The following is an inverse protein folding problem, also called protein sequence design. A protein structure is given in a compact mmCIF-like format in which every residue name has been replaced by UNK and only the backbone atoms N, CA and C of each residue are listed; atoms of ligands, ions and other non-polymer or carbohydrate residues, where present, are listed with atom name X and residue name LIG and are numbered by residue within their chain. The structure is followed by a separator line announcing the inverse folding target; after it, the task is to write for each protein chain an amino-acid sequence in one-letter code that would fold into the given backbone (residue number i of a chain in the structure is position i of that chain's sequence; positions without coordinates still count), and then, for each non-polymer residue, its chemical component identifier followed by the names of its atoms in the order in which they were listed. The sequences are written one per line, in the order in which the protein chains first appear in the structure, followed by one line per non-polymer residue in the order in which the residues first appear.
data_IF_212491391461
#
_entry.id   IF_212491391461
#
_cell.length_a   1.000
_cell.length_b   1.000
_cell.length_c   1.000
_cell.angle_alpha   90.00
_cell.angle_beta   90.00
_cell.angle_gamma   90.00
#
_symmetry.space_group_name_H-M   'P 1'
#
loop_
_entity.id
_entity.type
_entity.pdbx_description
1 polymer ?
#
# COMPACT_ATOMS: atom_id res chain seq x y z
N UNK A 1 -24.89 5.55 50.34
CA UNK A 1 -24.12 4.01 50.75
C UNK A 1 -24.78 3.18 49.80
N UNK A 2 -23.01 2.47 48.90
CA UNK A 2 -23.43 1.79 48.23
C UNK A 2 -24.12 0.56 48.59
N UNK A 3 -25.27 0.37 47.30
CA UNK A 3 -25.83 -0.76 47.10
C UNK A 3 -24.64 -2.63 47.50
N UNK A 4 -24.82 -2.54 48.11
CA UNK A 4 -23.62 -4.12 48.39
C UNK A 4 -24.12 -5.03 46.98
N UNK A 5 -22.92 -4.99 46.24
CA UNK A 5 -22.81 -5.92 44.90
C UNK A 5 -23.34 -7.69 45.16
N UNK A 6 -24.19 -8.21 44.55
CA UNK A 6 -24.35 -9.78 44.55
C UNK A 6 -23.37 -10.19 45.20
N UNK A 7 -23.47 -11.56 46.22
CA UNK A 7 -22.63 -12.39 46.73
C UNK A 7 -21.94 -13.25 45.86
N UNK A 8 -22.87 -13.52 44.85
CA UNK A 8 -22.14 -14.69 43.91
C UNK A 8 -21.37 -13.83 42.59
N UNK A 9 -21.87 -12.72 42.70
CA UNK A 9 -21.28 -11.85 41.31
C UNK A 9 -19.96 -11.68 42.07
N UNK A 10 -19.57 -11.16 43.08
CA UNK A 10 -18.84 -10.83 43.93
C UNK A 10 -17.68 -12.28 43.59
N UNK A 11 -18.15 -12.98 44.30
CA UNK A 11 -17.76 -14.11 44.52
C UNK A 11 -16.97 -14.84 42.83
N UNK A 12 -17.78 -14.79 42.13
CA UNK A 12 -17.41 -14.88 40.66
C UNK A 12 -16.29 -14.25 40.21
N UNK A 13 -16.54 -12.60 40.30
CA UNK A 13 -15.63 -12.00 39.87
C UNK A 13 -14.31 -12.07 40.65
N UNK A 14 -14.06 -12.31 42.13
CA UNK A 14 -12.96 -12.53 42.39
C UNK A 14 -11.79 -13.70 42.00
N UNK A 15 -13.36 -14.58 41.83
CA UNK A 15 -12.04 -15.97 41.36
C UNK A 15 -11.66 -15.64 40.26
N UNK A 16 -12.39 -14.82 39.02
CA UNK A 16 -11.82 -14.85 37.49
C UNK A 16 -10.45 -14.06 37.57
N UNK A 17 -10.52 -13.07 38.91
CA UNK A 17 -9.79 -12.33 39.19
C UNK A 17 -8.11 -12.99 39.72
N UNK A 18 -8.54 -14.29 40.65
CA UNK A 18 -7.11 -14.88 41.03
C UNK A 18 -6.99 -16.04 39.72
N UNK A 19 -7.79 -16.82 38.99
CA UNK A 19 -7.70 -17.26 37.51
C UNK A 19 -6.53 -16.80 36.74
N UNK A 20 -7.43 -15.34 36.17
CA UNK A 20 -6.52 -14.02 35.50
C UNK A 20 -5.32 -14.46 36.00
N UNK A 21 -4.86 -13.84 37.41
CA UNK A 21 -3.84 -13.55 38.00
C UNK A 21 -2.99 -14.88 37.79
N UNK A 22 -3.34 -16.21 38.14
CA UNK A 22 -2.59 -17.19 37.53
C UNK A 22 -1.77 -17.79 36.37
N UNK A 23 -3.00 -17.50 35.31
CA UNK A 23 -2.93 -17.92 33.96
C UNK A 23 -1.56 -16.92 33.91
N UNK A 24 -1.68 -15.54 33.97
CA UNK A 24 -0.89 -14.53 33.59
C UNK A 24 0.36 -14.35 34.41
N UNK A 25 0.52 -15.12 36.09
CA UNK A 25 1.78 -15.52 36.03
C UNK A 25 2.55 -16.65 35.30
N UNK A 26 1.52 -17.78 34.90
CA UNK A 26 2.52 -18.40 34.26
C UNK A 26 2.49 -18.29 33.04
N UNK A 27 2.50 -17.60 32.05
CA UNK A 27 2.67 -17.16 31.12
C UNK A 27 3.68 -15.46 31.05
N UNK A 28 4.05 -15.01 32.03
CA UNK A 28 5.18 -14.27 32.23
C UNK A 28 6.14 -15.52 32.19
N UNK A 29 5.91 -16.37 33.39
CA UNK A 29 7.52 -17.00 33.02
C UNK A 29 7.67 -17.95 31.95
N UNK A 30 6.57 -18.62 31.36
CA UNK A 30 6.59 -18.98 29.89
C UNK A 30 7.76 -17.89 28.94
N UNK A 31 7.31 -17.01 28.84
CA UNK A 31 8.08 -16.14 28.15
C UNK A 31 9.67 -15.50 28.54
N UNK A 32 9.23 -15.40 30.12
CA UNK A 32 11.13 -15.24 30.79
C UNK A 32 11.69 -16.39 30.80
N UNK A 33 11.26 -17.43 30.58
CA UNK A 33 12.06 -18.83 30.02
C UNK A 33 12.92 -18.52 28.91
N UNK A 34 11.70 -18.47 27.94
CA UNK A 34 12.61 -18.64 26.58
C UNK A 34 13.25 -17.22 26.69
N UNK A 35 13.10 -16.40 26.97
CA UNK A 35 13.94 -14.85 27.49
C UNK A 35 15.30 -15.13 27.52
N UNK A 36 15.27 -16.09 28.94
CA UNK A 36 16.45 -16.57 29.14
C UNK A 36 17.31 -17.78 28.53
N UNK A 37 16.70 -18.68 27.96
CA UNK A 37 17.25 -19.14 27.16
C UNK A 37 18.69 -18.91 26.46
N UNK A 38 20.09 -19.72 25.85
CA UNK A 38 20.53 -19.20 25.03
C UNK A 38 20.55 -18.78 23.52
N UNK A 39 21.81 -17.76 23.21
CA UNK A 39 21.13 -16.97 22.27
C UNK A 39 22.20 -17.42 21.35
N UNK A 40 23.40 -17.88 21.44
CA UNK A 40 24.93 -18.55 21.10
C UNK A 40 24.66 -19.36 20.02
N UNK A 41 25.63 -19.90 19.74
CA UNK A 41 26.56 -20.07 18.24
C UNK A 41 25.26 -21.75 18.34
N UNK A 42 25.24 -22.80 19.20
CA UNK A 42 24.63 -23.69 19.13
C UNK A 42 22.73 -23.26 18.94
N UNK A 43 22.07 -22.53 19.00
CA UNK A 43 21.05 -22.41 18.34
C UNK A 43 21.24 -21.99 16.61
N UNK A 44 19.98 -22.66 15.96
CA UNK A 44 19.93 -22.35 14.54
C UNK A 44 19.51 -21.09 14.35
N UNK A 45 20.90 -20.44 13.42
CA UNK A 45 20.40 -19.05 13.07
C UNK A 45 19.72 -19.15 11.34
N UNK A 46 19.20 -17.89 10.93
CA UNK A 46 18.78 -17.85 10.05
C UNK A 46 19.67 -17.60 8.97
N UNK A 47 19.48 -18.51 7.69
CA UNK A 47 20.48 -18.68 6.67
C UNK A 47 20.61 -17.00 5.95
N UNK A 48 21.92 -17.07 5.41
CA UNK A 48 22.71 -15.80 5.13
C UNK A 48 21.43 -15.38 3.61
N UNK A 49 21.47 -16.14 2.93
CA UNK A 49 20.69 -15.70 1.45
C UNK A 49 19.04 -15.22 1.84
N UNK A 50 18.63 -15.92 3.35
CA UNK A 50 17.78 -15.39 3.65
C UNK A 50 17.11 -14.08 3.64
N UNK A 51 18.35 -13.72 4.96
CA UNK A 51 18.40 -12.53 4.48
C UNK A 51 18.39 -11.16 3.34
N UNK A 52 19.35 -11.74 2.15
CA UNK A 52 19.71 -11.36 1.05
C UNK A 52 18.64 -10.99 0.40
N UNK A 53 17.59 -12.18 0.46
CA UNK A 53 16.33 -12.35 -0.61
C UNK A 53 15.22 -11.31 0.43
N UNK A 54 15.20 -11.32 1.93
CA UNK A 54 14.15 -10.15 2.34
C UNK A 54 14.48 -8.55 2.32
N UNK A 55 15.87 -8.79 2.45
CA UNK A 55 16.68 -7.29 2.49
C UNK A 55 16.24 -6.81 0.75
N UNK A 56 16.58 -7.22 -0.06
CA UNK A 56 16.42 -7.00 -1.46
C UNK A 56 14.69 -7.12 -2.13
N UNK A 57 14.13 -7.52 -1.09
CA UNK A 57 12.45 -7.38 -1.75
C UNK A 57 12.47 -5.73 -0.69
N UNK A 58 12.65 -5.59 0.54
CA UNK A 58 12.13 -4.62 1.20
C UNK A 58 12.95 -3.48 0.49
N UNK A 59 13.46 -3.47 -0.21
CA UNK A 59 14.39 -2.30 -0.71
C UNK A 59 13.93 -1.68 -2.45
N UNK A 60 12.26 -2.10 -2.88
CA UNK A 60 11.79 -1.95 -3.83
C UNK A 60 10.73 -0.63 -4.58
N UNK A 61 11.22 -0.65 -2.92
CA UNK A 61 9.74 0.96 -3.06
C UNK A 61 10.14 2.55 -4.00
N UNK A 62 9.70 2.73 -4.77
CA UNK A 62 10.06 3.68 -5.28
C UNK A 62 10.43 4.94 -4.70
N UNK A 63 11.37 5.60 -4.91
CA UNK A 63 12.00 7.03 -4.18
C UNK A 63 13.33 6.20 -2.97
N UNK A 64 13.02 5.39 -2.49
CA UNK A 64 14.15 4.89 -1.54
C UNK A 64 15.61 4.52 -2.28
N UNK A 65 16.40 5.24 -1.72
CA UNK A 65 18.05 5.45 -1.83
C UNK A 65 18.83 4.42 -1.24
N UNK A 66 18.87 3.23 -1.84
CA UNK A 66 19.77 2.12 -1.59
C UNK A 66 20.83 2.37 -1.23
N UNK A 67 21.34 3.52 -1.78
CA UNK A 67 22.68 3.94 -1.08
C UNK A 67 22.71 4.57 -0.19
N UNK A 68 21.65 5.19 0.70
CA UNK A 68 21.92 6.29 1.43
C UNK A 68 21.96 5.55 2.60
N UNK A 69 23.38 6.16 3.23
CA UNK A 69 23.60 5.59 4.69
C UNK A 69 22.67 5.30 6.03
N UNK A 70 21.53 6.50 5.64
CA UNK A 70 20.24 5.81 6.85
C UNK A 70 19.48 4.33 6.42
N UNK A 71 19.43 4.49 5.33
CA UNK A 71 18.78 3.13 4.81
C UNK A 71 19.80 2.28 5.20
N UNK A 72 21.20 1.82 5.07
CA UNK A 72 21.75 0.99 4.89
C UNK A 72 21.80 0.86 6.94
N UNK A 73 22.05 1.43 7.70
CA UNK A 73 21.99 1.33 9.29
C UNK A 73 20.83 1.46 9.35
N UNK A 74 19.84 1.75 8.85
CA UNK A 74 18.13 0.27 9.01
C UNK A 74 18.03 -0.88 8.98
N UNK A 75 18.47 -1.44 7.52
CA UNK A 75 18.28 -2.78 7.25
C UNK A 75 19.33 -3.25 8.06
N UNK A 76 20.44 -3.06 8.66
CA UNK A 76 21.59 -3.53 9.36
C UNK A 76 20.83 -3.57 10.80
N UNK A 77 20.19 -2.72 11.29
CA UNK A 77 19.10 -2.80 12.50
C UNK A 77 18.51 -3.41 12.18
N UNK A 78 17.49 -4.14 11.52
CA UNK A 78 16.70 -4.83 11.51
C UNK A 78 17.21 -5.92 11.02
N UNK A 79 17.98 -6.46 10.23
CA UNK A 79 18.86 -7.84 10.26
C UNK A 79 19.05 -8.61 11.62
N UNK A 80 19.77 -7.55 12.43
CA UNK A 80 20.13 -8.20 13.87
C UNK A 80 18.50 -8.67 14.36
N UNK A 81 17.65 -7.74 14.51
CA UNK A 81 16.67 -7.68 15.62
C UNK A 81 15.78 -9.23 14.59
N UNK A 82 15.20 -8.94 13.52
CA UNK A 82 14.82 -10.36 12.59
C UNK A 82 15.92 -11.46 13.29
N UNK A 83 17.39 -11.59 13.23
CA UNK A 83 18.23 -12.46 13.69
C UNK A 83 17.66 -13.38 15.13
N UNK A 84 17.50 -12.01 16.21
CA UNK A 84 17.40 -12.20 17.61
C UNK A 84 15.57 -12.91 17.72
N UNK A 85 14.99 -12.47 16.76
CA UNK A 85 13.79 -12.89 17.02
C UNK A 85 12.99 -14.78 16.37
N UNK A 86 14.26 -14.70 15.70
CA UNK A 86 14.23 -16.26 14.75
C UNK A 86 14.87 -17.03 16.16
N UNK A 87 16.35 -16.63 16.80
CA UNK A 87 16.45 -17.42 17.83
C UNK A 87 15.70 -17.57 18.79
N UNK A 88 14.83 -16.37 19.09
CA UNK A 88 13.65 -16.86 20.10
C UNK A 88 12.95 -17.56 19.70
N UNK A 89 12.54 -17.44 18.44
CA UNK A 89 11.08 -18.46 18.10
C UNK A 89 11.57 -19.88 18.03
N UNK A 90 13.47 -20.64 17.44
CA UNK A 90 13.48 -21.56 17.59
C UNK A 90 13.77 -22.13 19.29
N UNK A 91 13.76 -21.65 20.60
CA UNK A 91 14.08 -21.55 21.16
C UNK A 91 12.41 -21.82 21.92
N UNK A 92 11.58 -20.80 21.88
CA UNK A 92 10.08 -21.14 21.85
C UNK A 92 9.47 -22.38 20.89
N UNK A 93 9.77 -22.89 20.31
CA UNK A 93 9.53 -24.30 19.34
C UNK A 93 9.89 -25.61 20.24
N UNK A 94 11.38 -25.12 20.86
CA UNK A 94 12.50 -26.51 21.59
C UNK A 94 11.56 -26.53 22.99
N UNK A 95 11.54 -24.95 23.65
CA UNK A 95 10.96 -25.10 24.89
C UNK A 95 9.35 -25.96 24.88
N UNK A 96 8.60 -25.05 23.81
CA UNK A 96 7.30 -25.84 23.58
C UNK A 96 7.33 -27.47 24.14
N UNK A 97 7.97 -27.86 23.03
CA UNK A 97 8.25 -29.39 23.00
C UNK A 97 8.43 -30.12 24.48
N UNK A 98 9.58 -28.98 24.71
CA UNK A 98 9.86 -29.54 25.93
C UNK A 98 8.64 -29.93 27.22
N UNK A 99 7.69 -28.67 27.61
CA UNK A 99 7.23 -28.09 28.36
C UNK A 99 6.06 -29.55 28.06
N UNK A 100 5.23 -29.75 26.79
CA UNK A 100 4.14 -30.72 25.82
C UNK A 100 4.64 -32.48 26.55
N UNK A 101 5.86 -32.21 26.46
CA UNK A 101 6.52 -33.73 27.12
C UNK A 101 6.31 -34.56 28.36
N UNK A 102 6.39 -33.05 29.44
CA UNK A 102 6.55 -32.79 30.57
C UNK A 102 5.59 -32.34 31.49
N UNK A 103 4.54 -32.45 31.65
CA UNK A 103 3.52 -30.91 31.89
C UNK A 103 3.18 -30.80 33.03
N UNK A 104 3.48 -32.45 34.05
CA UNK A 104 3.84 -32.13 35.61
C UNK A 104 5.06 -31.99 35.52
N UNK A 105 6.43 -31.36 35.36
CA UNK A 105 7.45 -31.15 35.71
C UNK A 105 7.26 -29.81 35.64
N UNK A 106 6.31 -28.86 34.76
CA UNK A 106 6.18 -27.45 34.33
C UNK A 106 5.28 -27.04 34.71
N UNK A 107 4.13 -27.63 35.54
CA UNK A 107 2.82 -27.05 35.77
C UNK A 107 2.70 -25.86 36.40
N UNK A 108 3.80 -24.89 36.46
CA UNK A 108 3.83 -23.66 37.10
C UNK A 108 4.13 -22.73 35.88
N UNK A 109 4.11 -23.70 34.38
CA UNK A 109 4.06 -22.86 33.15
C UNK A 109 2.34 -22.52 32.77
N UNK A 110 2.36 -21.50 32.29
CA UNK A 110 0.79 -21.78 31.47
C UNK A 110 1.56 -21.40 29.30
N UNK A 111 1.52 -22.43 29.07
CA UNK A 111 1.73 -22.14 27.50
C UNK A 111 0.30 -21.15 26.85
N UNK A 112 1.00 -20.10 25.78
CA UNK A 112 0.00 -19.55 25.23
C UNK A 112 -0.99 -20.32 24.56
N UNK A 113 -2.34 -19.87 24.52
CA UNK A 113 -3.33 -20.19 23.84
C UNK A 113 -2.17 -20.15 22.28
N UNK A 114 -2.42 -21.58 21.15
CA UNK A 114 -2.19 -21.32 19.75
C UNK A 114 -2.71 -20.12 18.92
N UNK A 115 -2.04 -19.61 18.86
CA UNK A 115 -2.48 -18.64 17.58
C UNK A 115 -3.68 -19.20 16.76
N UNK A 116 -5.03 -18.85 16.65
CA UNK A 116 -5.79 -18.89 15.62
C UNK A 116 -5.09 -19.32 14.46
N UNK A 117 -5.26 -20.56 14.39
CA UNK A 117 -4.66 -20.48 12.73
C UNK A 117 -5.57 -20.14 12.21
N UNK A 118 -4.89 -19.04 10.78
CA UNK A 118 -5.47 -18.50 9.86
C UNK A 118 -5.61 -19.69 8.76
N UNK A 119 -6.51 -20.30 9.08
CA UNK A 119 -6.63 -21.71 8.10
C UNK A 119 -6.61 -21.35 7.07
N UNK A 120 -5.28 -21.39 6.41
CA UNK A 120 -5.13 -21.34 4.99
C UNK A 120 -6.20 -22.33 4.17
N UNK A 121 -6.54 -23.69 4.50
CA UNK A 121 -7.26 -24.94 4.52
C UNK A 121 -8.99 -24.46 4.61
N UNK A 122 -9.32 -23.54 5.43
CA UNK A 122 -10.54 -22.93 5.15
C UNK A 122 -10.54 -22.71 3.85
N UNK A 123 -11.37 -22.74 2.58
CA UNK A 123 -11.23 -21.70 1.17
C UNK A 123 -11.40 -20.52 1.58
N UNK A 124 -11.57 -19.67 -0.10
CA UNK A 124 -12.15 -18.07 0.18
C UNK A 124 -13.25 -18.86 1.40
N UNK A 125 -13.20 -17.26 2.23
CA UNK A 125 -13.78 -17.22 3.33
C UNK A 125 -15.35 -17.03 3.16
N UNK A 126 -16.26 -17.76 3.73
CA UNK A 126 -17.51 -18.49 3.87
C UNK A 126 -18.78 -17.01 3.35
N UNK A 127 -18.32 -15.53 3.40
CA UNK A 127 -19.03 -14.82 2.62
C UNK A 127 -18.63 -14.29 1.24
N UNK A 128 -17.73 -15.18 1.01
CA UNK A 128 -17.72 -14.66 -1.19
C UNK A 128 -17.77 -16.19 -1.53
N UNK A 129 -19.08 -15.31 -2.30
CA UNK A 129 -19.39 -16.12 -2.91
C UNK A 129 -18.87 -16.71 -4.65
N UNK A 130 -19.31 -17.67 -5.08
CA UNK A 130 -18.65 -19.03 -5.34
C UNK A 130 -18.36 -18.31 -7.39
N UNK A 131 -17.54 -17.85 -7.39
CA UNK A 131 -17.39 -16.72 -9.00
C UNK A 131 -16.35 -17.40 -9.74
N UNK A 132 -16.74 -17.62 -11.02
CA UNK A 132 -15.68 -18.10 -12.51
C UNK A 132 -14.74 -16.98 -12.30
N UNK A 133 -13.50 -17.26 -11.47
CA UNK A 133 -12.29 -16.05 -11.35
C UNK A 133 -12.18 -15.81 -12.79
N UNK A 134 -11.87 -16.64 -13.97
CA UNK A 134 -11.48 -16.29 -15.98
C UNK A 134 -12.42 -15.77 -16.30
N UNK A 135 -13.61 -16.12 -16.18
CA UNK A 135 -15.11 -15.32 -16.29
C UNK A 135 -14.49 -13.51 -15.85
N UNK A 136 -14.56 -13.49 -14.89
CA UNK A 136 -14.51 -11.90 -13.75
C UNK A 136 -12.97 -11.01 -14.57
N UNK A 137 -12.38 -12.07 -14.21
CA UNK A 137 -11.17 -11.46 -15.29
C UNK A 137 -10.89 -11.30 -16.18
N UNK A 138 -12.14 -11.66 -17.39
CA UNK A 138 -11.68 -11.33 -18.26
C UNK A 138 -12.66 -10.01 -18.55
N UNK A 139 -13.97 -10.06 -18.10
CA UNK A 139 -14.64 -9.25 -17.73
C UNK A 139 -14.07 -8.21 -17.54
N UNK A 140 -13.31 -7.69 -16.79
CA UNK A 140 -12.50 -6.75 -15.77
C UNK A 140 -11.85 -6.50 -16.75
N UNK A 141 -11.19 -7.34 -17.61
CA UNK A 141 -9.96 -6.56 -18.36
C UNK A 141 -10.68 -5.89 -19.71
N UNK A 142 -11.95 -6.95 -20.02
CA UNK A 142 -12.85 -6.39 -21.37
C UNK A 142 -13.06 -4.84 -20.78
N UNK A 143 -13.35 -4.32 -19.86
CA UNK A 143 -13.53 -3.34 -19.99
C UNK A 143 -13.13 -2.07 -19.03
N UNK A 144 -11.92 -3.09 -18.36
CA UNK A 144 -10.99 -1.98 -17.86
C UNK A 144 -9.92 -1.42 -19.24
N UNK A 145 -9.74 0.01 -18.63
CA UNK A 145 -8.49 1.04 -19.67
C UNK A 145 -7.31 0.74 -18.96
N UNK A 146 -7.40 0.26 -17.48
CA UNK A 146 -6.03 -0.07 -17.28
C UNK A 146 -5.53 -1.33 -17.68
N UNK A 147 -5.61 -1.78 -18.34
CA UNK A 147 -5.09 -3.11 -18.79
C UNK A 147 -3.64 -3.28 -19.37
N UNK A 148 -3.04 -2.09 -19.72
CA UNK A 148 -1.59 -1.71 -20.88
C UNK A 148 -1.22 -0.62 -20.33
N UNK A 149 0.27 -0.94 -19.86
CA UNK A 149 1.15 -0.01 -19.91
C UNK A 149 1.11 1.23 -20.13
N UNK A 150 0.79 1.39 -21.44
CA UNK A 150 0.95 2.41 -22.36
C UNK A 150 -0.25 3.27 -22.26
N UNK A 151 -1.14 3.19 -21.62
CA UNK A 151 -2.54 3.09 -20.79
C UNK A 151 -2.41 4.21 -19.48
N UNK A 152 -1.60 3.47 -18.47
CA UNK A 152 -1.08 4.23 -17.53
C UNK A 152 0.06 5.17 -17.69
N UNK A 153 0.63 4.82 -18.48
CA UNK A 153 2.29 6.11 -18.89
C UNK A 153 1.11 7.03 -19.60
N UNK A 154 0.49 7.08 -20.57
CA UNK A 154 -0.20 8.05 -21.49
C UNK A 154 -1.10 9.08 -20.16
N UNK A 155 -2.03 8.45 -19.27
CA UNK A 155 -2.11 8.92 -18.33
C UNK A 155 -1.68 9.55 -17.24
N UNK A 156 -0.44 9.43 -17.06
CA UNK A 156 0.36 9.92 -16.16
C UNK A 156 0.93 11.04 -16.86
N UNK A 157 1.47 11.08 -18.19
CA UNK A 157 1.48 12.19 -18.57
C UNK A 157 0.35 13.32 -19.16
N UNK A 158 -0.80 12.90 -19.37
CA UNK A 158 -2.23 14.08 -19.23
C UNK A 158 -2.62 14.61 -18.35
N UNK A 159 -2.19 13.76 -17.37
CA UNK A 159 -2.01 14.34 -15.72
C UNK A 159 -1.13 15.50 -15.23
N UNK A 160 0.18 15.39 -15.79
CA UNK A 160 1.40 16.70 -15.51
C UNK A 160 0.61 17.55 -16.45
N UNK A 161 0.54 17.19 -17.89
CA UNK A 161 -0.41 18.72 -18.39
C UNK A 161 -1.54 19.37 -17.90
N UNK A 162 -2.29 18.71 -17.47
CA UNK A 162 -3.51 19.19 -17.00
C UNK A 162 -2.90 19.68 -15.22
N UNK A 163 -2.52 19.34 -15.05
CA UNK A 163 -1.81 20.03 -13.33
C UNK A 163 -1.15 21.24 -14.04
N UNK A 164 -0.28 21.72 -14.73
CA UNK A 164 0.60 22.64 -15.33
C UNK A 164 -0.66 23.58 -15.53
N UNK A 165 -1.87 23.58 -16.11
CA UNK A 165 -2.91 24.39 -16.14
C UNK A 165 -3.47 25.23 -14.67
N UNK A 166 -3.68 23.66 -13.87
CA UNK A 166 -4.13 23.90 -12.75
C UNK A 166 -3.34 25.14 -11.72
N UNK A 167 -1.78 25.03 -11.69
CA UNK A 167 -1.22 25.91 -11.40
C UNK A 167 -1.15 27.60 -12.08
N UNK A 168 -1.66 27.59 -13.27
CA UNK A 168 -2.04 28.90 -13.84
C UNK A 168 -2.53 29.62 -13.31
N UNK A 169 -2.06 31.40 -13.10
CA UNK A 169 -3.09 31.79 -12.73
C UNK A 169 -3.59 33.00 -14.13
N UNK A 170 -4.99 32.68 -14.21
CA UNK A 170 -5.46 33.60 -15.24
C UNK A 170 -5.14 35.46 -15.18
N UNK A 171 -4.25 36.06 -14.11
CA UNK A 171 -3.98 37.25 -13.86
C UNK A 171 -2.76 36.75 -13.05
N UNK A 172 -2.31 37.93 -13.42
CA UNK A 172 -0.67 38.49 -12.17
C UNK A 172 -1.43 38.54 -10.49
N UNK A 173 -1.03 37.49 -9.98
CA UNK A 173 -1.32 38.21 -8.44
C UNK A 173 -0.25 38.67 -7.51
N UNK A 174 0.93 38.14 -8.05
CA UNK A 174 2.22 38.72 -7.60
C UNK A 174 3.20 40.08 -7.86
N UNK A 175 2.42 41.10 -7.10
CA UNK A 175 2.43 42.44 -7.87
C UNK A 175 3.78 42.72 -6.79
N UNK A 176 5.07 43.14 -6.93
CA UNK A 176 6.27 43.40 -6.17
C UNK A 176 6.22 45.15 -5.91
N UNK A 177 5.70 45.62 -6.47
CA UNK A 177 5.86 47.19 -6.63
C UNK A 177 4.58 48.14 -6.83
N UNK A 178 4.66 49.14 -6.26
CA UNK A 178 3.52 49.83 -6.76
C UNK A 178 3.48 50.43 -8.40
N UNK A 179 2.53 50.32 -9.00
CA UNK A 179 2.95 50.66 -10.38
C UNK A 179 1.25 51.97 -11.00
N UNK A 180 1.66 52.35 -12.04
CA UNK A 180 0.44 53.40 -12.38
C UNK A 180 -0.74 52.17 -12.74
N UNK A 181 -2.12 53.06 -12.95
CA UNK A 181 -3.25 52.22 -13.45
C UNK A 181 -3.08 51.67 -14.63
N UNK A 182 -2.50 52.34 -15.44
CA UNK A 182 -2.41 51.83 -17.12
C UNK A 182 -1.28 50.67 -17.26
N UNK A 183 -0.53 50.68 -16.61
CA UNK A 183 0.59 49.84 -16.24
C UNK A 183 0.38 48.13 -15.67
N UNK A 184 -0.90 49.07 -14.82
CA UNK A 184 -1.80 47.55 -14.13
C UNK A 184 -2.47 46.49 -15.08
N UNK A 185 -3.37 47.44 -15.52
CA UNK A 185 -4.06 47.28 -16.70
C UNK A 185 -3.38 46.75 -17.85
N UNK A 186 -2.07 47.09 -18.35
CA UNK A 186 -1.38 46.36 -19.40
C UNK A 186 -0.77 44.98 -18.79
N UNK A 187 -0.40 44.68 -17.62
CA UNK A 187 0.31 43.77 -17.12
C UNK A 187 -0.75 42.50 -17.12
N UNK A 188 -2.07 42.81 -16.51
CA UNK A 188 -3.31 41.83 -16.42
C UNK A 188 -3.49 41.47 -17.83
N UNK A 189 -3.79 42.53 -18.98
CA UNK A 189 -4.04 42.26 -20.02
C UNK A 189 -2.85 41.19 -20.66
N UNK A 190 -1.88 41.48 -20.48
CA UNK A 190 -0.88 40.26 -21.03
C UNK A 190 -1.03 39.22 -20.74
N UNK A 191 -1.32 39.16 -19.03
CA UNK A 191 -0.84 37.87 -18.48
C UNK A 191 -2.28 37.22 -18.80
N UNK A 192 -3.74 37.67 -19.17
CA UNK A 192 -4.56 36.78 -19.62
C UNK A 192 -4.45 36.73 -20.61
N UNK A 193 -3.99 37.01 -21.83
CA UNK A 193 -3.59 36.48 -23.31
C UNK A 193 -2.51 35.95 -23.45
N UNK A 194 -1.26 35.44 -22.81
CA UNK A 194 -0.60 34.37 -22.49
C UNK A 194 -1.22 33.29 -22.16
N UNK A 195 -2.17 32.96 -21.07
CA UNK A 195 -2.86 31.75 -20.25
C UNK A 195 -3.62 31.62 -21.19
N UNK A 196 -4.64 32.85 -21.93
CA UNK A 196 -5.57 32.16 -23.18
C UNK A 196 -4.72 31.62 -24.33
N UNK A 197 -3.10 32.09 -25.06
CA UNK A 197 -3.07 30.83 -25.89
C UNK A 197 -2.32 30.16 -25.47
N UNK A 198 -1.64 29.99 -24.31
CA UNK A 198 -1.42 28.75 -24.23
C UNK A 198 -2.59 27.58 -23.70
N UNK A 199 -3.59 27.97 -23.55
CA UNK A 199 -4.83 26.72 -23.91
C UNK A 199 -5.22 26.75 -24.95
N UNK A 200 -5.52 27.46 -25.59
CA UNK A 200 -5.88 27.23 -26.83
C UNK A 200 -4.61 26.66 -28.09
N UNK A 201 -3.83 27.27 -28.07
CA UNK A 201 -2.42 26.46 -28.86
C UNK A 201 -1.63 25.44 -28.90
N UNK A 202 -1.05 25.79 -27.24
CA UNK A 202 -0.49 24.96 -27.05
C UNK A 202 -0.97 23.96 -25.70
N UNK A 203 -1.45 24.21 -25.22
CA UNK A 203 -2.17 22.88 -24.16
C UNK A 203 -2.42 21.80 -24.89
N UNK A 204 -4.01 21.90 -25.55
CA UNK A 204 -4.63 21.19 -26.57
C UNK A 204 -3.26 20.35 -27.93
N UNK A 205 -2.63 21.00 -28.17
CA UNK A 205 -1.73 20.30 -29.07
C UNK A 205 -0.39 19.58 -28.34
N UNK A 206 -0.29 19.84 -27.16
CA UNK A 206 1.02 19.27 -26.47
C UNK A 206 -0.34 17.83 -25.79
N UNK A 207 -1.50 17.87 -25.55
CA UNK A 207 -2.44 16.44 -24.97
C UNK A 207 -2.44 15.72 -25.92
N UNK A 208 -2.87 16.14 -27.73
CA UNK A 208 -2.98 14.96 -28.59
C UNK A 208 -1.52 14.52 -28.88
N UNK A 209 -0.27 15.01 -28.70
CA UNK A 209 0.87 14.80 -29.06
C UNK A 209 1.17 13.77 -27.84
N UNK A 210 0.51 13.55 -26.49
CA UNK A 210 1.24 12.83 -25.60
C UNK A 210 0.08 11.44 -25.71
N UNK A 211 -1.40 11.93 -26.44
CA UNK A 211 -2.31 10.62 -26.42
C UNK A 211 -1.41 10.04 -27.67
N UNK A 212 -1.34 10.63 -28.92
CA UNK A 212 -0.83 10.16 -30.16
C UNK A 212 0.41 8.82 -29.72
N UNK A 213 1.56 9.87 -29.33
CA UNK A 213 2.61 9.13 -29.17
C UNK A 213 2.55 8.12 -27.79
N UNK A 214 1.26 7.58 -27.14
CA UNK A 214 1.72 6.34 -25.95
C UNK A 214 0.39 5.59 -27.08
N UNK A 215 -0.19 6.04 -27.74
CA UNK A 215 -1.14 5.01 -28.73
C UNK A 215 -0.46 4.54 -29.93
N UNK A 216 0.32 4.90 -30.44
CA UNK A 216 0.47 5.18 -32.05
C UNK A 216 1.08 3.70 -32.61
N UNK A 217 1.78 3.31 -31.60
CA UNK A 217 2.59 1.91 -31.28
C UNK A 217 1.58 0.54 -30.94
N UNK A 218 0.56 0.82 -30.37
CA UNK A 218 0.07 -0.08 -29.45
C UNK A 218 -0.70 -1.36 -30.60
N UNK A 219 -1.28 -1.07 -31.77
CA UNK A 219 -1.19 -1.63 -33.29
C UNK A 219 -2.38 -2.11 -33.04
N UNK A 220 -3.10 -3.38 -33.71
CA UNK A 220 -4.44 -3.79 -33.36
C UNK A 220 -5.28 -3.94 -32.47
N UNK A 221 -6.40 -3.43 -31.89
CA UNK A 221 -6.98 -3.97 -30.48
C UNK A 221 -7.64 -2.65 -30.12
N UNK A 222 -8.18 -3.22 -28.90
CA UNK A 222 -9.22 -2.37 -28.18
C UNK A 222 -8.55 -0.63 -28.06
N UNK A 223 -7.53 -0.01 -28.23
CA UNK A 223 -6.69 1.05 -28.42
C UNK A 223 -6.43 1.15 -29.44
N UNK A 224 -6.97 0.90 -30.76
CA UNK A 224 -6.57 1.21 -31.72
C UNK A 224 -7.11 2.99 -32.27
N UNK A 225 -5.57 3.89 -32.50
CA UNK A 225 -6.13 4.66 -32.92
C UNK A 225 -6.35 4.97 -34.33
N UNK A 226 -6.36 3.83 -35.61
CA UNK A 226 -6.47 3.85 -36.90
C UNK A 226 -8.36 3.49 -37.13
N UNK A 227 -9.05 3.28 -35.97
CA UNK A 227 -10.47 2.65 -36.34
C UNK A 227 -10.86 3.62 -36.95
N UNK A 228 -11.24 3.39 -38.22
CA UNK A 228 -12.59 4.05 -38.85
C UNK A 228 -13.70 3.44 -38.61
N UNK A 229 -14.83 2.21 -37.99
CA UNK A 229 -15.47 2.08 -37.88
C UNK A 229 -16.06 2.99 -36.64
N UNK A 230 -16.85 3.47 -37.08
CA UNK A 230 -17.63 4.45 -35.86
C UNK A 230 -17.88 3.36 -34.68
N UNK A 231 -19.12 2.77 -34.49
CA UNK A 231 -19.59 1.87 -34.13
C UNK A 231 -18.43 0.73 -32.97
N UNK A 232 -17.64 0.50 -33.75
CA UNK A 232 -16.19 -0.12 -33.20
C UNK A 232 -15.78 0.84 -32.20
N UNK A 233 -15.25 1.85 -32.49
CA UNK A 233 -14.78 3.23 -32.08
C UNK A 233 -15.39 2.82 -30.49
N UNK A 234 -17.09 3.42 -30.62
CA UNK A 234 -17.63 3.72 -29.80
C UNK A 234 -17.63 2.37 -28.44
N UNK A 235 -17.34 1.18 -29.05
CA UNK A 235 -16.92 0.68 -27.74
C UNK A 235 -15.65 0.01 -27.73
N UNK A 236 -14.92 0.91 -28.17
CA UNK A 236 -13.00 0.73 -27.92
C UNK A 236 -12.92 1.36 -26.61
N UNK A 237 -11.52 0.89 -25.49
CA UNK A 237 -11.27 1.33 -25.07
C UNK A 237 -10.32 2.70 -24.99
N UNK A 238 -10.23 2.57 -26.38
CA UNK A 238 -9.92 4.46 -26.26
C UNK A 238 -10.85 4.97 -26.71
N UNK A 239 -12.07 5.19 -26.73
CA UNK A 239 -13.33 5.78 -26.65
C UNK A 239 -13.28 6.02 -24.97
N UNK A 240 -13.60 4.78 -24.00
CA UNK A 240 -13.60 5.31 -22.75
C UNK A 240 -12.56 6.01 -21.99
N UNK A 241 -10.87 5.61 -22.85
CA UNK A 241 -9.79 6.50 -22.25
C UNK A 241 -9.84 8.31 -22.35
N UNK A 242 -10.55 8.14 -24.08
CA UNK A 242 -10.72 10.17 -24.30
C UNK A 242 -11.71 10.70 -23.62
N UNK A 243 -12.78 9.50 -22.94
CA UNK A 243 -14.07 10.40 -22.03
C UNK A 243 -12.92 11.05 -21.07
N UNK A 244 -12.43 9.73 -20.51
CA UNK A 244 -11.46 10.09 -18.83
C UNK A 244 -10.65 10.93 -19.57
N UNK A 245 -9.96 11.24 -20.13
CA UNK A 245 -9.21 12.81 -20.38
C UNK A 245 -9.64 13.44 -20.77
N UNK A 246 -10.94 13.52 -21.25
CA UNK A 246 -12.26 14.74 -21.22
C UNK A 246 -12.88 15.36 -19.88
N UNK A 247 -12.79 14.68 -19.01
CA UNK A 247 -12.95 14.55 -17.37
C UNK A 247 -12.05 14.89 -16.69
N UNK A 248 -10.68 14.44 -17.08
CA UNK A 248 -9.52 14.86 -15.78
C UNK A 248 -9.06 16.70 -16.84
N UNK A 249 -9.73 17.25 -17.94
CA UNK A 249 -9.52 18.19 -18.77
C UNK A 249 -10.18 19.13 -18.07
N UNK A 250 -11.96 19.20 -17.37
CA UNK A 250 -12.52 19.41 -16.94
C UNK A 250 -12.16 20.17 -16.07
N UNK A 251 -11.17 20.79 -15.48
CA UNK A 251 -10.58 21.12 -14.06
C UNK A 251 -11.75 21.76 -12.77
N UNK A 252 -12.01 20.79 -11.96
CA UNK A 252 -13.21 21.29 -11.38
C UNK A 252 -12.31 21.71 -10.09
#
# INVERSE_FOLDING_TARGET
MFRAEDASVFAHRVAEAYRLRKKTEGLIRYNLYIDCMPLDHNVLSLDPQSYERMTARSITTPGLRTDDPAVLRCVETLERQVGVDFKRTMNKLTFDNVVSRSPKAFAYVTMPEPESEISMAAGPPDDVEEYDFEEQRDCFAFNSIWTRVEAIKASGKVHTECNKVKLMSLFNTTLTKSMKLEEFEQTQSQAYTQVQLFLRDSWITTLRSVVRSSFQYVGKGWFNMYESNWEVYRISKLKKYMEMVKFIMQVK
#
